data_IF_770765007189
#
_entry.id   IF_770765007189
#
_cell.length_a   1.000
_cell.length_b   1.000
_cell.length_c   1.000
_cell.angle_alpha   90.00
_cell.angle_beta   90.00
_cell.angle_gamma   90.00
#
_symmetry.space_group_name_H-M   'P 1'
#
loop_
_entity.id
_entity.type
_entity.pdbx_description
1 polymer ?
#
# COMPACT_ATOMS: atom_id res chain seq x y z
N UNK A 1 0.28 31.42 -7.78
CA UNK A 1 -0.57 29.99 -7.56
C UNK A 1 -0.28 29.57 -9.61
N UNK A 2 -1.18 30.67 -9.96
CA UNK A 2 -1.91 30.36 -11.30
C UNK A 2 -0.58 30.39 -12.25
N UNK A 3 0.60 31.48 -11.99
CA UNK A 3 1.88 31.11 -12.63
C UNK A 3 2.87 29.73 -12.97
N UNK A 4 2.61 29.50 -11.53
CA UNK A 4 3.19 27.84 -11.08
C UNK A 4 2.05 27.17 -12.37
N UNK A 5 0.86 27.37 -12.04
CA UNK A 5 -0.12 26.14 -12.79
C UNK A 5 0.50 26.08 -14.08
N UNK A 6 0.60 27.47 -14.88
CA UNK A 6 1.13 27.68 -16.20
C UNK A 6 2.27 27.00 -16.90
N UNK A 7 3.31 27.23 -15.93
CA UNK A 7 4.90 26.11 -15.63
C UNK A 7 4.45 25.17 -16.14
N UNK A 8 3.55 24.19 -15.12
CA UNK A 8 3.46 23.28 -14.93
C UNK A 8 2.76 22.26 -15.98
N UNK A 9 1.53 22.77 -16.40
CA UNK A 9 0.87 22.53 -17.98
C UNK A 9 1.20 21.88 -18.37
N UNK A 10 2.28 22.01 -19.44
CA UNK A 10 3.26 21.43 -20.34
C UNK A 10 3.43 20.46 -20.13
N UNK A 11 4.00 20.04 -18.76
CA UNK A 11 4.81 18.76 -17.91
C UNK A 11 3.28 17.63 -17.65
N UNK A 12 2.39 18.18 -17.82
CA UNK A 12 1.04 17.23 -17.30
C UNK A 12 1.04 15.72 -18.00
N UNK A 13 1.86 15.64 -19.26
CA UNK A 13 1.88 14.01 -19.70
C UNK A 13 2.90 12.97 -18.54
N UNK A 14 3.87 13.98 -18.84
CA UNK A 14 5.11 13.66 -17.79
C UNK A 14 4.99 13.52 -16.20
N UNK A 15 4.13 14.43 -15.79
CA UNK A 15 3.65 14.60 -14.55
C UNK A 15 2.66 13.04 -14.03
N UNK A 16 1.79 12.40 -15.20
CA UNK A 16 0.94 11.88 -15.28
C UNK A 16 1.51 10.26 -15.26
N UNK A 17 2.60 10.37 -16.33
CA UNK A 17 3.57 9.15 -16.54
C UNK A 17 4.08 8.62 -15.16
N UNK A 18 4.71 9.54 -14.31
CA UNK A 18 5.34 9.13 -12.87
C UNK A 18 3.99 8.98 -12.31
N UNK A 19 2.72 9.32 -12.08
CA UNK A 19 1.95 8.87 -10.76
C UNK A 19 1.46 7.44 -11.83
N UNK A 20 1.39 7.01 -12.74
CA UNK A 20 0.91 5.88 -13.31
C UNK A 20 2.21 4.78 -12.56
N UNK A 21 3.50 5.10 -13.10
CA UNK A 21 4.53 4.38 -12.96
C UNK A 21 4.25 3.95 -11.37
N UNK A 22 4.33 5.11 -10.66
CA UNK A 22 3.87 5.24 -8.91
C UNK A 22 2.95 4.01 -8.64
N UNK A 23 1.87 4.29 -9.42
CA UNK A 23 0.17 3.32 -8.89
C UNK A 23 0.65 2.24 -9.17
N UNK A 24 1.78 1.88 -10.26
CA UNK A 24 1.92 0.20 -10.46
C UNK A 24 2.43 -0.30 -9.54
N UNK A 25 3.84 0.38 -9.22
CA UNK A 25 4.45 -0.01 -7.90
C UNK A 25 3.70 -0.08 -6.95
N UNK A 26 3.02 0.89 -5.81
CA UNK A 26 2.19 0.39 -5.09
C UNK A 26 1.16 -0.50 -5.01
N UNK A 27 0.71 -0.60 -6.50
CA UNK A 27 -0.48 -1.63 -6.22
C UNK A 27 -0.26 -2.92 -6.33
N UNK A 28 0.99 -3.12 -6.87
CA UNK A 28 1.60 -4.60 -7.11
C UNK A 28 3.31 -5.06 -6.54
N UNK A 29 3.91 -4.67 -5.71
CA UNK A 29 4.84 -4.53 -5.38
C UNK A 29 4.77 -5.50 -4.23
N UNK A 30 3.90 -5.91 -3.36
CA UNK A 30 3.92 -6.80 -2.38
C UNK A 30 3.14 -7.92 -2.69
N UNK A 31 2.38 -7.77 -4.18
CA UNK A 31 1.26 -9.05 -4.03
C UNK A 31 1.56 -9.99 -3.90
N UNK A 32 2.60 -10.45 -4.66
CA UNK A 32 3.47 -11.62 -4.94
C UNK A 32 3.74 -11.94 -3.70
N UNK A 33 4.78 -11.15 -2.68
CA UNK A 33 5.26 -11.62 -1.94
C UNK A 33 4.67 -11.72 -0.46
N UNK A 34 3.48 -11.48 -0.30
CA UNK A 34 2.47 -11.78 0.55
C UNK A 34 1.45 -12.99 -0.09
N UNK A 35 1.49 -13.03 -1.22
CA UNK A 35 0.45 -14.19 -1.64
C UNK A 35 0.78 -15.60 -1.44
N UNK A 36 2.09 -15.62 -1.89
CA UNK A 36 2.94 -16.47 -2.01
C UNK A 36 4.24 -16.96 -1.08
N UNK A 37 4.11 -16.05 0.04
CA UNK A 37 5.36 -16.30 0.73
C UNK A 37 4.99 -16.06 2.20
N UNK A 38 4.40 -14.81 2.95
CA UNK A 38 3.97 -14.95 3.68
C UNK A 38 2.70 -15.40 4.19
N UNK A 39 1.89 -15.59 3.65
CA UNK A 39 0.69 -16.33 3.88
C UNK A 39 1.08 -17.56 3.58
N UNK A 40 1.47 -17.97 2.41
CA UNK A 40 1.72 -19.26 2.98
C UNK A 40 2.33 -19.77 4.06
N UNK A 41 3.57 -19.35 4.55
CA UNK A 41 4.42 -19.58 5.67
C UNK A 41 3.53 -19.55 6.79
N UNK A 42 2.87 -18.35 7.09
CA UNK A 42 2.07 -18.14 8.12
C UNK A 42 0.42 -19.61 8.17
N UNK A 43 -0.15 -19.35 6.98
CA UNK A 43 -0.63 -20.92 7.17
C UNK A 43 -0.14 -22.26 7.83
N UNK A 44 1.02 -22.60 6.75
CA UNK A 44 2.00 -23.48 6.99
C UNK A 44 1.99 -23.51 8.70
N UNK A 45 2.62 -22.74 9.18
CA UNK A 45 3.53 -22.49 11.03
C UNK A 45 1.47 -23.17 11.61
N UNK A 46 0.32 -22.14 11.30
CA UNK A 46 -0.94 -22.21 11.95
C UNK A 46 -1.20 -23.96 12.19
N UNK A 47 -0.77 -24.70 11.34
CA UNK A 47 -1.28 -25.76 10.68
C UNK A 47 -0.58 -27.24 11.71
N UNK A 48 0.80 -26.87 12.24
CA UNK A 48 1.73 -26.95 12.64
C UNK A 48 2.62 -26.36 13.37
N UNK A 49 2.24 -25.94 14.48
CA UNK A 49 2.34 -24.78 15.33
C UNK A 49 3.90 -25.30 16.43
N UNK A 50 4.03 -26.43 16.71
CA UNK A 50 5.10 -27.11 17.51
C UNK A 50 6.59 -27.45 16.39
N UNK A 51 6.69 -26.97 15.36
CA UNK A 51 7.31 -27.19 14.48
C UNK A 51 8.67 -25.72 14.25
N UNK A 52 9.78 -26.00 14.99
CA UNK A 52 10.44 -24.98 14.87
C UNK A 52 10.97 -24.49 13.52
N UNK A 53 11.02 -25.13 12.96
CA UNK A 53 11.69 -24.41 11.21
C UNK A 53 10.39 -24.02 10.56
N UNK A 54 8.85 -24.18 10.50
CA UNK A 54 7.80 -23.42 10.10
C UNK A 54 7.47 -21.75 10.77
N UNK A 55 8.13 -21.68 12.33
CA UNK A 55 8.14 -20.44 13.05
C UNK A 55 9.30 -19.91 12.61
N UNK A 56 10.54 -20.27 12.31
CA UNK A 56 11.25 -19.92 11.59
C UNK A 56 11.05 -19.37 10.36
N UNK A 57 10.66 -20.15 9.63
CA UNK A 57 10.30 -19.28 8.50
C UNK A 57 9.13 -18.48 7.81
N UNK A 58 8.02 -18.26 9.01
CA UNK A 58 7.03 -17.19 9.30
C UNK A 58 7.45 -16.29 9.60
N UNK A 59 8.67 -16.10 10.60
CA UNK A 59 9.40 -15.20 11.13
C UNK A 59 10.03 -14.51 9.91
N UNK A 60 10.95 -15.33 9.32
CA UNK A 60 11.58 -14.62 8.21
C UNK A 60 10.86 -13.90 7.12
N UNK A 61 10.12 -14.95 6.46
CA UNK A 61 9.03 -14.10 5.65
C UNK A 61 8.39 -12.72 5.63
N UNK A 62 8.14 -12.70 6.93
CA UNK A 62 7.58 -11.13 7.48
C UNK A 62 8.65 -10.23 7.12
N UNK A 63 9.72 -10.47 7.95
CA UNK A 63 10.81 -9.46 8.02
C UNK A 63 11.11 -9.01 6.43
N UNK A 64 11.27 -10.45 5.57
CA UNK A 64 11.91 -9.60 4.35
C UNK A 64 10.50 -9.13 3.96
N UNK A 65 9.34 -9.50 3.93
CA UNK A 65 8.21 -8.55 3.37
C UNK A 65 8.15 -7.35 3.89
N UNK A 66 8.13 -7.07 5.02
CA UNK A 66 8.51 -5.56 5.32
C UNK A 66 9.41 -4.77 5.01
N UNK A 67 10.38 -5.04 4.56
CA UNK A 67 11.40 -4.65 3.69
C UNK A 67 11.10 -4.70 2.76
N UNK A 68 10.00 -5.17 1.77
CA UNK A 68 9.46 -4.82 0.55
C UNK A 68 8.42 -4.14 0.57
N UNK A 69 7.84 -3.70 1.16
CA UNK A 69 6.51 -2.72 2.27
C UNK A 69 7.16 -1.81 1.92
N UNK A 70 8.46 -0.92 1.86
CA UNK A 70 9.15 0.09 2.08
C UNK A 70 8.80 0.67 0.48
N UNK A 71 8.93 -0.11 -0.25
CA UNK A 71 8.56 0.38 -1.95
C UNK A 71 7.41 1.10 -1.81
N UNK A 72 6.09 0.11 -1.39
CA UNK A 72 4.50 0.88 -1.71
C UNK A 72 4.21 2.18 -0.53
N UNK A 73 5.22 2.17 0.60
CA UNK A 73 5.23 3.21 1.95
C UNK A 73 5.97 4.64 0.94
N UNK A 74 6.90 4.20 -0.13
CA UNK A 74 7.62 5.57 -0.83
C UNK A 74 6.67 5.94 -2.12
N UNK A 75 6.02 4.85 -2.60
CA UNK A 75 5.10 4.73 -4.06
C UNK A 75 3.77 5.93 -3.40
N UNK A 76 3.07 5.49 -2.62
CA UNK A 76 2.11 6.06 -1.82
C UNK A 76 1.64 7.37 -1.90
N UNK A 77 2.82 7.94 -0.66
CA UNK A 77 3.06 9.70 -0.76
C UNK A 77 3.09 10.06 -2.50
N UNK A 78 3.93 9.72 -3.30
CA UNK A 78 4.21 9.85 -4.86
C UNK A 78 2.58 10.15 -5.26
N UNK A 79 2.02 9.17 -5.41
CA UNK A 79 1.02 8.44 -5.61
C UNK A 79 -0.05 10.03 -5.30
N UNK A 80 -0.36 10.20 -4.17
CA UNK A 80 -0.68 11.03 -3.53
C UNK A 80 -0.43 12.77 -4.02
N UNK A 81 0.93 12.86 -4.12
CA UNK A 81 1.17 13.88 -4.37
C UNK A 81 1.26 14.56 -6.03
N UNK A 82 1.05 13.66 -6.61
CA UNK A 82 1.26 13.53 -7.86
C UNK A 82 -0.48 13.72 -8.77
N UNK A 83 -1.49 12.48 -7.80
CA UNK A 83 -2.51 12.98 -7.63
C UNK A 83 -3.44 13.98 -7.97
N UNK A 84 -2.85 14.53 -6.60
CA UNK A 84 -3.27 16.28 -6.52
C UNK A 84 -3.09 17.12 -7.25
N UNK A 85 -1.63 16.69 -7.60
CA UNK A 85 -1.07 18.12 -8.65
C UNK A 85 -1.85 17.81 -9.87
N UNK A 86 -2.01 16.68 -10.33
CA UNK A 86 -2.84 16.29 -11.80
C UNK A 86 -4.33 17.34 -11.39
N UNK A 87 -5.41 16.85 -10.88
CA UNK A 87 -5.91 17.40 -10.19
C UNK A 87 -6.48 19.23 -10.31
N UNK A 88 -5.10 19.65 -9.41
CA UNK A 88 -4.94 21.00 -9.76
C UNK A 88 -4.76 21.63 -10.95
N UNK A 89 -3.69 20.65 -11.87
CA UNK A 89 -3.55 21.79 -12.86
C UNK A 89 -4.37 21.10 -13.84
N UNK A 90 -5.22 20.48 -13.69
CA UNK A 90 -6.55 20.51 -14.76
C UNK A 90 -7.62 21.06 -14.14
N UNK A 91 -7.79 21.86 -13.07
CA UNK A 91 -8.60 22.32 -12.53
C UNK A 91 -10.23 21.79 -12.56
N UNK A 92 -10.60 20.48 -12.69
CA UNK A 92 -11.48 19.95 -12.08
C UNK A 92 -12.04 19.77 -10.51
N UNK A 93 -13.22 20.26 -10.85
CA UNK A 93 -14.41 20.72 -9.49
C UNK A 93 -14.71 18.82 -8.77
N UNK A 94 -15.48 19.34 -7.79
CA UNK A 94 -16.03 18.33 -7.25
C UNK A 94 -17.59 18.05 -7.83
N UNK A 95 -17.72 18.59 -8.94
CA UNK A 95 -18.27 18.49 -10.16
C UNK A 95 -18.75 17.42 -11.02
N UNK A 96 -18.00 16.40 -10.48
CA UNK A 96 -17.45 15.28 -11.69
C UNK A 96 -17.72 14.25 -10.90
N UNK A 97 -18.70 13.44 -10.75
CA UNK A 97 -18.90 12.10 -10.05
C UNK A 97 -17.73 11.17 -10.67
N UNK A 98 -17.60 10.90 -11.43
CA UNK A 98 -16.34 10.14 -11.64
C UNK A 98 -14.88 10.27 -10.61
N UNK A 99 -14.80 11.71 -10.70
CA UNK A 99 -13.19 12.08 -9.18
C UNK A 99 -14.01 11.91 -8.37
N UNK A 100 -14.62 12.38 -7.71
CA UNK A 100 -15.48 11.94 -6.58
C UNK A 100 -15.44 10.50 -6.10
N UNK A 101 -15.92 9.67 -6.51
CA UNK A 101 -15.98 8.48 -6.38
C UNK A 101 -14.69 7.79 -6.37
N UNK A 102 -13.53 8.20 -7.50
CA UNK A 102 -12.01 7.91 -6.80
C UNK A 102 -11.54 8.19 -6.13
N UNK A 103 -12.10 9.52 -5.34
CA UNK A 103 -11.15 10.51 -4.49
C UNK A 103 -11.78 9.59 -3.09
N UNK A 104 -13.63 9.67 -2.98
CA UNK A 104 -14.02 8.53 -1.62
C UNK A 104 -13.35 7.63 -1.61
N UNK A 105 -12.72 6.81 -2.74
CA UNK A 105 -12.39 5.59 -2.49
C UNK A 105 -10.69 5.73 -1.60
N UNK A 106 -9.84 6.55 -2.47
CA UNK A 106 -8.44 6.60 -2.00
C UNK A 106 -8.40 7.44 -0.79
N UNK A 107 -9.26 8.61 -0.01
CA UNK A 107 -9.37 9.09 1.28
C UNK A 107 -10.19 8.14 2.43
N UNK A 108 -10.97 7.16 1.75
CA UNK A 108 -11.50 6.62 2.80
C UNK A 108 -11.24 4.69 2.44
N UNK A 109 -10.14 4.57 1.89
CA UNK A 109 -9.98 3.30 1.93
C UNK A 109 -8.68 2.86 1.93
N UNK A 110 -8.17 3.62 0.88
CA UNK A 110 -6.60 3.53 0.89
C UNK A 110 -5.71 4.36 2.12
N UNK A 111 -6.20 5.67 1.83
CA UNK A 111 -5.29 6.50 3.07
C UNK A 111 -5.39 5.72 4.48
N UNK A 112 -6.57 5.46 5.09
CA UNK A 112 -6.75 4.65 6.26
C UNK A 112 -6.09 3.17 6.53
N UNK A 113 -5.79 2.49 5.57
CA UNK A 113 -4.98 1.13 5.12
C UNK A 113 -3.84 1.49 5.40
N UNK A 114 -3.18 2.70 3.91
CA UNK A 114 -1.80 2.82 4.48
C UNK A 114 -1.17 3.56 5.77
N UNK A 115 -1.84 4.42 6.77
CA UNK A 115 -1.40 4.76 7.34
C UNK A 115 -1.22 3.70 8.84
N UNK A 116 -2.21 2.19 8.62
CA UNK A 116 -2.42 1.68 9.47
C UNK A 116 -0.83 0.53 9.24
N UNK A 117 -0.67 0.27 7.82
CA UNK A 117 0.50 -0.28 7.38
C UNK A 117 1.64 0.41 7.85
N UNK A 118 2.31 1.58 7.71
CA UNK A 118 2.72 2.70 7.47
C UNK A 118 3.44 2.29 9.45
N UNK A 119 1.92 2.55 10.30
CA UNK A 119 2.46 2.01 11.42
C UNK A 119 2.46 1.05 11.87
N UNK A 120 2.80 -0.23 11.42
CA UNK A 120 2.77 -1.76 11.58
C UNK A 120 4.97 -1.60 11.50
N UNK A 121 4.57 -1.42 10.39
CA UNK A 121 5.90 -1.91 9.53
C UNK A 121 6.98 -1.03 10.32
N UNK A 122 6.41 0.62 10.30
CA UNK A 122 7.51 1.33 10.91
C UNK A 122 7.55 1.66 12.35
N UNK A 123 6.43 2.39 12.73
CA UNK A 123 6.19 3.29 13.99
C UNK A 123 6.06 2.12 15.35
N UNK A 124 5.99 0.85 14.79
CA UNK A 124 5.67 -0.29 16.07
C UNK A 124 7.13 -0.66 16.12
N UNK A 125 8.54 -0.30 15.63
CA UNK A 125 9.67 -1.10 15.64
C UNK A 125 10.31 -2.06 14.76
N UNK A 126 11.09 -1.89 13.91
CA UNK A 126 11.52 -3.18 13.07
C UNK A 126 11.25 -5.07 13.77
N UNK A 127 10.56 -5.20 13.54
CA UNK A 127 10.11 -6.95 14.10
C UNK A 127 11.14 -7.28 14.31
N UNK A 128 12.74 -7.17 13.48
CA UNK A 128 13.89 -7.81 13.81
C UNK A 128 14.18 -6.85 14.85
N UNK A 129 14.45 -5.79 15.29
CA UNK A 129 15.08 -5.05 16.78
C UNK A 129 14.49 -6.22 18.13
N UNK A 130 12.87 -6.40 17.60
CA UNK A 130 12.52 -6.45 18.70
C UNK A 130 12.66 -8.27 19.19
N UNK A 131 12.91 -9.02 18.14
CA UNK A 131 13.24 -10.37 17.76
C UNK A 131 15.05 -10.38 18.39
N UNK A 132 16.32 -9.61 18.00
CA UNK A 132 17.43 -9.31 18.60
C UNK A 132 17.25 -8.93 19.81
N UNK A 133 16.50 -8.18 20.69
CA UNK A 133 16.46 -7.66 21.63
C UNK A 133 15.78 -9.09 22.75
N UNK A 134 15.60 -9.77 22.12
CA UNK A 134 15.32 -10.97 23.08
C UNK A 134 13.21 -10.68 23.56
N UNK A 135 12.99 -9.55 23.12
CA UNK A 135 11.30 -9.47 24.22
C UNK A 135 10.50 -10.23 22.72
N UNK A 136 10.30 -11.91 22.65
CA UNK A 136 9.74 -12.49 22.18
C UNK A 136 8.06 -12.62 22.12
N UNK A 137 7.83 -11.73 23.58
CA UNK A 137 6.02 -11.64 23.47
C UNK A 137 5.94 -10.21 22.64
N UNK A 138 6.48 -8.78 22.67
CA UNK A 138 6.22 -8.19 21.66
C UNK A 138 6.50 -8.25 20.19
N UNK A 139 7.28 -8.95 20.24
CA UNK A 139 7.67 -9.84 18.80
C UNK A 139 6.08 -10.20 18.39
N UNK A 140 5.95 -10.99 18.76
CA UNK A 140 4.45 -11.98 18.86
C UNK A 140 3.11 -11.35 18.55
N UNK A 141 3.36 -10.42 19.58
CA UNK A 141 2.08 -9.14 19.19
C UNK A 141 1.97 -9.00 17.91
N UNK A 142 3.35 -7.97 17.93
CA UNK A 142 2.85 -7.32 16.34
C UNK A 142 3.44 -8.17 15.09
N UNK A 143 3.50 -9.28 14.97
CA UNK A 143 3.39 -10.53 13.75
C UNK A 143 1.50 -10.72 13.61
N UNK A 144 0.79 -10.84 14.69
CA UNK A 144 -0.06 -10.79 14.87
C UNK A 144 -0.81 -9.85 14.54
N UNK A 145 -0.68 -8.59 15.03
CA UNK A 145 -1.45 -7.57 14.34
C UNK A 145 -1.53 -7.31 12.66
N UNK A 146 -0.43 -7.51 12.38
CA UNK A 146 0.36 -7.45 11.58
C UNK A 146 -0.52 -8.66 10.18
N UNK A 147 -0.93 -9.92 10.97
CA UNK A 147 -1.56 -10.45 10.00
C UNK A 147 -2.84 -10.33 10.29
N UNK A 148 -3.59 -9.74 11.17
CA UNK A 148 -4.70 -9.50 11.15
C UNK A 148 -5.32 -8.19 10.44
N UNK A 149 -4.24 -7.59 10.03
CA UNK A 149 -4.15 -6.63 9.07
C UNK A 149 -4.11 -6.70 7.57
N UNK A 150 -3.24 -7.96 7.25
CA UNK A 150 -3.24 -8.34 5.90
C UNK A 150 -4.21 -9.26 5.56
N UNK A 151 -5.26 -9.86 6.66
CA UNK A 151 -6.75 -10.20 6.23
C UNK A 151 -8.06 -9.49 6.29
N UNK A 152 -8.02 -8.75 6.81
CA UNK A 152 -8.66 -7.24 6.59
C UNK A 152 -8.52 -6.23 5.17
N UNK A 153 -7.11 -6.39 4.88
CA UNK A 153 -6.66 -5.75 4.11
C UNK A 153 -7.14 -6.20 2.71
N UNK A 154 -6.09 -7.26 2.43
CA UNK A 154 -6.43 -8.13 1.39
C UNK A 154 -7.56 -7.92 0.53
N UNK A 155 -8.70 -8.33 1.08
CA UNK A 155 -9.97 -8.28 0.41
C UNK A 155 -10.43 -6.84 -0.16
N UNK A 156 -9.97 -6.16 0.54
CA UNK A 156 -10.31 -4.45 0.34
C UNK A 156 -9.41 -4.12 -0.92
N UNK A 157 -7.95 -4.43 -1.04
CA UNK A 157 -7.17 -4.21 -1.97
C UNK A 157 -7.34 -4.93 -3.25
N UNK A 158 -8.06 -6.44 -3.16
CA UNK A 158 -8.18 -7.21 -4.05
C UNK A 158 -9.83 -6.38 -4.61
N UNK A 159 -10.48 -5.88 -4.42
CA UNK A 159 -11.36 -5.11 -4.68
C UNK A 159 -11.46 -3.74 -5.30
N UNK A 160 -10.63 -2.99 -4.46
CA UNK A 160 -10.69 -1.70 -4.76
C UNK A 160 -9.67 -1.23 -5.66
N UNK A 161 -8.63 -2.02 -5.32
CA UNK A 161 -7.54 -1.90 -6.73
C UNK A 161 -7.93 -1.80 -8.47
N UNK A 162 -8.50 -3.10 -8.45
CA UNK A 162 -9.45 -3.05 -9.64
C UNK A 162 -10.21 -2.19 -10.31
N UNK A 163 -10.72 -1.35 -9.38
CA UNK A 163 -11.89 -0.49 -9.24
C UNK A 163 -11.25 0.74 -9.80
N UNK A 164 -10.13 1.08 -8.79
CA UNK A 164 -9.42 2.57 -9.33
C UNK A 164 -8.99 2.19 -10.40
N UNK A 165 -7.95 1.20 -10.98
CA UNK A 165 -7.87 1.09 -12.19
C UNK A 165 -8.64 1.57 -13.42
N UNK A 166 -10.10 0.41 -13.21
CA UNK A 166 -11.04 0.70 -13.99
C UNK A 166 -11.20 2.50 -14.22
N UNK A 167 -11.56 3.11 -13.01
CA UNK A 167 -11.71 4.43 -13.24
C UNK A 167 -10.89 5.06 -13.78
N UNK A 168 -9.62 4.66 -13.77
CA UNK A 168 -8.66 5.67 -14.50
C UNK A 168 -8.42 5.57 -15.76
N UNK A 169 -8.94 4.11 -15.80
CA UNK A 169 -8.84 3.79 -18.00
C UNK A 169 -10.27 4.01 -18.40
N UNK A 170 -11.50 4.21 -17.55
CA UNK A 170 -13.14 4.66 -17.91
C UNK A 170 -13.10 6.26 -17.18
N UNK A 171 -11.80 6.93 -17.53
CA UNK A 171 -12.48 8.61 -17.38
C UNK A 171 -13.01 8.78 -18.33
N UNK A 172 -13.89 9.75 -18.15
CA UNK A 172 -14.81 10.51 -19.31
C UNK A 172 -14.20 10.97 -20.11
N UNK A 173 -13.89 10.60 -21.51
CA UNK A 173 -13.49 11.65 -22.44
C UNK A 173 -14.00 13.11 -22.24
N UNK A 174 -13.10 13.88 -22.48
CA UNK A 174 -14.17 15.50 -23.08
C UNK A 174 -14.59 15.08 -24.84
#
# INVERSE_FOLDING_TARGET
MEELRQLLLPWYLQIKFVHLLFVMIWSFSTAVAYTWYVKSAWLAWQRTPDDPHRLERRNWTMEQFDRGASLEHIAFPIVLATGALMVWLTGWGMDTHWLMVKLAIVIGIFIPVEVFDYWISHFGGSKKQWRLKGDMKRYEKLMQWHWLFFRISTPLVMIFIPMIIYLAVTKPGF
#
